data_IF_513433702654
#
_entry.id   IF_513433702654
#
_cell.length_a   1.000
_cell.length_b   1.000
_cell.length_c   1.000
_cell.angle_alpha   90.00
_cell.angle_beta   90.00
_cell.angle_gamma   90.00
#
_symmetry.space_group_name_H-M   'P 1'
#
loop_
_entity.id
_entity.type
_entity.pdbx_description
1 polymer ?
#
# COMPACT_ATOMS: atom_id res chain seq x y z
N UNK A 1 7.25 -13.75 44.10
CA UNK A 1 6.13 -13.22 43.96
C UNK A 1 5.25 -13.95 45.44
N UNK A 2 4.81 -13.09 46.10
CA UNK A 2 4.43 -13.62 47.56
C UNK A 2 2.76 -13.40 47.63
N UNK A 3 1.87 -15.00 47.89
CA UNK A 3 0.47 -14.43 47.85
C UNK A 3 -0.38 -14.69 49.31
N UNK A 4 -0.81 -13.65 49.49
CA UNK A 4 -1.36 -13.06 51.09
C UNK A 4 -3.04 -14.12 51.00
N UNK A 5 -3.00 -14.35 52.11
CA UNK A 5 -4.79 -14.69 52.06
C UNK A 5 -5.59 -13.50 52.44
N UNK A 6 -6.53 -13.62 51.68
CA UNK A 6 -7.77 -12.65 51.76
C UNK A 6 -8.49 -11.71 53.57
N UNK A 7 -8.21 -12.72 54.76
CA UNK A 7 -8.11 -12.94 55.60
C UNK A 7 -7.30 -12.62 56.86
N UNK A 8 -6.23 -12.37 56.22
CA UNK A 8 -5.27 -11.63 57.02
C UNK A 8 -5.39 -9.74 56.83
N UNK A 9 -6.65 -9.54 58.31
CA UNK A 9 -6.80 -8.44 58.68
C UNK A 9 -4.84 -7.92 59.28
N UNK A 10 -4.19 -8.19 59.16
CA UNK A 10 -2.89 -7.41 59.41
C UNK A 10 -2.09 -7.01 58.12
N UNK A 11 -3.12 -7.35 56.48
CA UNK A 11 -2.15 -6.62 55.96
C UNK A 11 -2.92 -5.71 55.19
N UNK A 12 -2.56 -4.44 55.77
CA UNK A 12 -3.21 -3.14 55.58
C UNK A 12 -3.17 -2.83 54.48
N UNK A 13 -1.94 -2.67 53.01
CA UNK A 13 -1.91 -2.44 51.62
C UNK A 13 -2.79 -3.18 50.77
N UNK A 14 -3.11 -4.51 51.12
CA UNK A 14 -4.19 -4.90 50.43
C UNK A 14 -5.62 -4.51 50.25
N UNK A 15 -6.25 -3.95 51.90
CA UNK A 15 -7.20 -2.68 51.95
C UNK A 15 -7.15 -1.58 50.98
N UNK A 16 -5.92 -1.01 50.87
CA UNK A 16 -5.34 0.05 50.17
C UNK A 16 -5.36 0.05 48.49
N UNK A 17 -4.78 -1.37 47.89
CA UNK A 17 -4.78 -1.87 46.74
C UNK A 17 -6.51 -1.76 45.91
N UNK A 18 -7.26 -2.71 47.03
CA UNK A 18 -8.92 -2.71 46.56
C UNK A 18 -9.33 -1.42 46.30
N UNK A 19 -9.27 -0.20 47.25
CA UNK A 19 -9.51 0.84 47.30
C UNK A 19 -9.70 1.33 45.65
N UNK A 20 -8.21 1.77 45.75
CA UNK A 20 -7.38 2.39 44.29
C UNK A 20 -7.96 1.62 43.14
N UNK A 21 -8.21 0.58 42.77
CA UNK A 21 -8.42 -0.32 41.94
C UNK A 21 -9.73 -0.42 41.53
N UNK A 22 -10.59 -0.09 42.48
CA UNK A 22 -12.44 0.37 42.59
C UNK A 22 -12.16 1.52 41.87
N UNK A 23 -11.68 2.77 42.43
CA UNK A 23 -11.39 4.25 41.79
C UNK A 23 -10.96 3.89 40.43
N UNK A 24 -10.30 3.32 40.31
CA UNK A 24 -9.52 3.29 38.58
C UNK A 24 -10.76 2.80 37.66
N UNK A 25 -11.27 1.86 37.95
CA UNK A 25 -12.53 0.92 36.97
C UNK A 25 -14.06 1.74 37.35
N UNK A 26 -13.95 3.01 38.04
CA UNK A 26 -15.42 3.34 38.44
C UNK A 26 -15.65 4.37 36.66
N UNK A 27 -16.76 4.32 36.28
CA UNK A 27 -17.23 4.65 35.11
C UNK A 27 -16.80 6.38 35.33
N UNK A 28 -15.88 6.70 33.91
CA UNK A 28 -15.75 8.45 33.75
C UNK A 28 -14.08 8.19 34.10
N UNK A 29 -13.74 7.72 34.43
CA UNK A 29 -12.12 7.49 35.03
C UNK A 29 -11.15 7.09 34.01
N UNK A 30 -10.43 8.27 33.39
CA UNK A 30 -9.39 8.11 32.29
C UNK A 30 -8.26 7.92 33.50
N UNK A 31 -7.51 6.92 32.88
CA UNK A 31 -5.46 6.71 33.16
C UNK A 31 -4.78 7.60 33.24
N UNK A 32 -4.48 7.97 34.32
CA UNK A 32 -3.16 9.23 34.15
C UNK A 32 -2.04 9.10 34.10
N UNK A 33 -1.77 7.59 33.69
CA UNK A 33 -0.33 7.36 33.72
C UNK A 33 -0.63 6.35 32.43
N UNK A 34 0.19 6.07 31.29
CA UNK A 34 0.55 5.08 30.63
C UNK A 34 0.96 3.75 31.52
N UNK A 35 0.46 2.52 31.08
CA UNK A 35 0.57 1.51 31.89
C UNK A 35 2.28 1.15 31.67
N UNK A 36 3.38 0.90 32.26
CA UNK A 36 4.26 0.96 32.23
C UNK A 36 4.24 -0.79 31.55
N UNK A 37 4.95 -0.88 29.70
CA UNK A 37 5.36 -1.48 29.23
C UNK A 37 6.67 -1.91 29.26
N UNK A 38 7.05 -2.80 30.20
CA UNK A 38 8.06 -4.16 30.05
C UNK A 38 8.63 -4.46 29.04
N UNK A 39 8.87 -3.89 27.72
CA UNK A 39 9.86 -4.08 26.60
C UNK A 39 11.08 -4.87 27.15
N UNK A 40 10.95 -6.06 26.88
CA UNK A 40 11.96 -6.93 27.57
C UNK A 40 13.25 -5.99 26.72
N UNK A 41 14.98 -5.75 26.88
CA UNK A 41 15.65 -5.47 26.37
C UNK A 41 16.02 -6.64 25.33
N UNK A 42 15.92 -8.04 25.61
CA UNK A 42 15.68 -9.11 24.45
C UNK A 42 14.86 -9.03 23.43
N UNK A 43 13.35 -8.90 23.81
CA UNK A 43 12.61 -9.03 22.83
C UNK A 43 12.83 -7.65 21.83
N UNK A 44 13.12 -6.59 21.98
CA UNK A 44 13.67 -5.82 21.33
C UNK A 44 14.92 -5.40 20.14
N UNK A 45 15.94 -6.43 21.10
CA UNK A 45 16.80 -7.14 20.34
C UNK A 45 16.56 -8.07 19.30
N UNK A 46 15.75 -8.99 20.03
CA UNK A 46 15.23 -10.21 19.13
C UNK A 46 14.39 -9.34 17.78
N UNK A 47 13.66 -8.19 17.84
CA UNK A 47 12.89 -7.90 16.49
C UNK A 47 13.62 -7.21 16.21
N UNK A 48 15.25 -6.46 16.25
CA UNK A 48 15.62 -5.31 15.64
C UNK A 48 16.59 -6.16 14.43
N UNK A 49 16.91 -7.87 15.06
CA UNK A 49 17.61 -8.78 14.57
C UNK A 49 16.78 -8.96 13.32
N UNK A 50 15.32 -9.90 13.85
CA UNK A 50 14.82 -9.90 12.94
C UNK A 50 13.94 -9.07 11.51
N UNK A 51 14.51 -7.65 11.75
CA UNK A 51 14.19 -6.48 10.98
C UNK A 51 15.35 -6.79 9.68
N UNK A 52 16.26 -7.22 10.38
CA UNK A 52 18.08 -7.15 9.98
C UNK A 52 17.61 -8.27 8.24
N UNK A 53 17.06 -9.20 8.88
CA UNK A 53 16.64 -10.29 7.81
C UNK A 53 15.74 -10.32 7.26
N UNK A 54 14.18 -9.35 7.71
CA UNK A 54 13.40 -9.12 6.80
C UNK A 54 13.21 -8.45 5.48
N UNK A 55 14.85 -7.80 5.07
CA UNK A 55 14.98 -6.60 4.35
C UNK A 55 14.99 -7.60 2.92
N UNK A 56 13.97 -7.06 1.86
CA UNK A 56 14.22 -7.28 0.73
C UNK A 56 15.06 -7.39 0.14
N UNK A 57 15.88 -8.30 -0.95
CA UNK A 57 16.74 -7.95 -2.09
C UNK A 57 16.37 -6.65 -3.03
N UNK A 58 17.59 -6.11 -3.34
CA UNK A 58 17.52 -4.97 -3.68
C UNK A 58 16.46 -4.79 -5.06
N UNK A 59 16.73 -6.02 -6.08
CA UNK A 59 16.10 -6.65 -7.13
C UNK A 59 14.51 -6.70 -6.99
N UNK A 60 14.13 -7.11 -5.72
CA UNK A 60 12.50 -7.51 -5.54
C UNK A 60 11.99 -5.76 -5.74
N UNK A 61 10.93 -5.89 -6.65
CA UNK A 61 9.90 -5.22 -6.34
C UNK A 61 10.42 -3.83 -7.54
N UNK A 62 11.90 -3.76 -7.84
CA UNK A 62 12.16 -2.97 -8.43
C UNK A 62 11.31 -2.18 -10.03
N UNK A 63 10.27 -2.46 -10.21
CA UNK A 63 9.53 -1.81 -11.12
C UNK A 63 8.15 -0.52 -10.01
N UNK A 64 7.81 -1.69 -8.71
CA UNK A 64 7.14 -1.05 -7.96
C UNK A 64 8.11 0.51 -7.48
N UNK A 65 9.12 0.33 -6.93
CA UNK A 65 9.98 1.58 -6.37
C UNK A 65 10.65 2.39 -7.34
N UNK A 66 10.48 2.10 -8.43
CA UNK A 66 11.13 3.24 -9.53
C UNK A 66 9.12 4.11 -9.75
N UNK A 67 8.40 3.17 -9.71
CA UNK A 67 7.06 4.35 -9.65
C UNK A 67 7.13 4.98 -8.54
N UNK A 68 7.51 4.14 -7.67
CA UNK A 68 7.42 5.13 -5.48
C UNK A 68 8.41 4.97 -5.24
N UNK A 69 8.85 5.64 -4.89
CA UNK A 69 10.50 5.61 -4.15
C UNK A 69 10.24 5.59 -2.47
N UNK A 70 8.98 6.27 -2.39
CA UNK A 70 8.48 6.04 -1.24
C UNK A 70 8.16 4.98 -0.34
N UNK A 71 7.95 3.62 -1.32
CA UNK A 71 7.52 2.52 -0.81
C UNK A 71 8.28 1.74 0.28
N UNK A 72 7.88 1.56 1.46
CA UNK A 72 6.43 1.57 1.87
C UNK A 72 6.07 2.91 3.09
N UNK A 73 5.10 3.26 2.06
CA UNK A 73 4.52 4.81 2.73
C UNK A 73 2.95 4.95 3.13
N UNK A 74 2.63 5.56 3.89
CA UNK A 74 1.48 5.83 4.81
C UNK A 74 0.56 6.44 3.69
N UNK A 75 0.63 7.41 2.30
CA UNK A 75 0.52 7.17 0.90
C UNK A 75 -0.23 6.49 0.62
N UNK A 76 0.17 5.19 0.19
CA UNK A 76 -0.43 3.95 -0.36
C UNK A 76 -1.40 3.65 0.18
N UNK A 77 -1.41 3.24 1.46
CA UNK A 77 -2.59 2.84 2.46
C UNK A 77 -3.59 3.90 1.94
N UNK A 78 -3.67 5.55 2.12
CA UNK A 78 -4.72 6.24 2.00
C UNK A 78 -5.09 6.14 0.68
N UNK A 79 -4.15 5.74 -0.40
CA UNK A 79 -4.32 5.64 -1.80
C UNK A 79 -5.38 4.63 -1.99
N UNK A 80 -5.40 2.95 -1.50
CA UNK A 80 -6.36 1.87 -1.81
C UNK A 80 -7.48 2.15 -0.92
N UNK A 81 -7.32 3.25 0.22
CA UNK A 81 -8.44 3.03 1.11
C UNK A 81 -9.83 3.79 0.23
N UNK A 82 -8.95 4.59 -0.29
CA UNK A 82 -10.24 5.38 -1.24
C UNK A 82 -10.66 5.04 -2.51
N UNK A 83 -10.39 3.37 -3.00
CA UNK A 83 -10.83 2.98 -4.17
C UNK A 83 -11.35 1.96 -3.28
N UNK A 84 -12.04 1.47 -4.59
CA UNK A 84 -13.26 0.30 -4.67
C UNK A 84 -12.41 -0.94 -4.63
N UNK A 85 -12.21 -1.88 -4.53
CA UNK A 85 -12.09 -3.43 -4.76
C UNK A 85 -11.45 -3.82 -6.38
N UNK A 86 -12.36 -3.45 -6.75
CA UNK A 86 -12.09 -3.93 -8.35
C UNK A 86 -11.20 -2.95 -8.54
N UNK A 87 -11.41 -1.32 -8.12
CA UNK A 87 -10.27 -0.61 -9.04
C UNK A 87 -8.87 -0.71 -7.76
N UNK A 88 -8.81 -1.06 -6.89
CA UNK A 88 -7.71 -1.49 -6.24
C UNK A 88 -6.94 -3.03 -6.77
N UNK A 89 -7.69 -3.57 -7.63
CA UNK A 89 -6.84 -4.67 -7.92
C UNK A 89 -6.44 -3.91 -9.63
N UNK A 90 -6.70 -3.54 -10.47
CA UNK A 90 -6.36 -2.62 -11.38
C UNK A 90 -5.34 -2.07 -11.15
N UNK A 91 -5.38 -1.24 -10.23
CA UNK A 91 -3.80 -0.32 -9.69
C UNK A 91 -3.04 -1.13 -9.43
N UNK A 92 -3.20 -2.00 -8.78
CA UNK A 92 -2.40 -3.01 -8.20
C UNK A 92 -1.84 -3.88 -9.44
N UNK A 93 -2.24 -4.36 -10.37
CA UNK A 93 -1.36 -4.95 -11.60
C UNK A 93 -0.37 -3.41 -12.60
N UNK A 94 -0.98 -2.81 -12.11
CA UNK A 94 -0.57 -1.64 -12.91
C UNK A 94 0.70 -1.24 -12.41
N UNK A 95 0.75 -0.99 -10.82
CA UNK A 95 1.71 -0.10 -10.06
C UNK A 95 3.14 -1.64 -9.95
N UNK A 96 2.53 -3.09 -10.03
CA UNK A 96 3.35 -4.28 -10.03
C UNK A 96 4.00 -4.31 -11.27
N UNK A 97 3.34 -4.21 -12.70
CA UNK A 97 3.63 -4.44 -13.90
C UNK A 97 3.05 -5.71 -14.09
N UNK A 98 2.68 -6.62 -13.02
CA UNK A 98 1.85 -7.56 -12.97
C UNK A 98 0.45 -7.63 -14.14
N UNK A 99 0.91 -7.13 -14.69
CA UNK A 99 -0.98 -6.85 -15.45
C UNK A 99 -0.92 -7.43 -16.87
N UNK A 100 -2.04 -8.00 -17.01
CA UNK A 100 -2.47 -8.55 -18.46
C UNK A 100 -2.06 -7.63 -19.97
N UNK A 101 -0.58 -7.49 -19.24
CA UNK A 101 0.25 -7.06 -20.86
C UNK A 101 0.88 -7.84 -21.66
N UNK A 102 1.46 -7.56 -22.67
CA UNK A 102 1.91 -9.17 -23.16
C UNK A 102 3.34 -9.21 -22.99
N UNK A 103 4.40 -8.32 -22.64
CA UNK A 103 5.58 -8.03 -21.71
C UNK A 103 5.69 -8.98 -20.78
N UNK A 104 4.65 -9.06 -19.51
CA UNK A 104 4.25 -9.74 -18.06
C UNK A 104 3.70 -11.06 -18.87
N UNK A 105 2.93 -11.25 -19.53
CA UNK A 105 2.64 -12.73 -20.24
C UNK A 105 3.27 -13.34 -20.76
N UNK A 106 3.93 -13.00 -22.15
CA UNK A 106 5.44 -13.68 -22.19
C UNK A 106 6.34 -13.93 -21.15
N UNK A 107 6.60 -13.29 -20.10
CA UNK A 107 7.46 -13.41 -18.96
C UNK A 107 7.00 -14.29 -18.17
N UNK A 108 5.93 -15.01 -17.95
CA UNK A 108 5.35 -15.54 -17.30
C UNK A 108 5.14 -17.40 -18.41
N UNK A 109 5.13 -17.30 -19.82
CA UNK A 109 4.79 -18.11 -20.52
C UNK A 109 3.46 -18.29 -20.86
N UNK A 110 2.32 -17.06 -20.44
CA UNK A 110 1.09 -17.42 -21.02
C UNK A 110 1.07 -16.85 -22.30
N UNK A 111 1.84 -16.04 -22.99
CA UNK A 111 1.77 -15.92 -24.34
C UNK A 111 3.61 -15.88 -24.84
N UNK A 112 2.83 -16.22 -26.42
CA UNK A 112 4.00 -16.33 -27.39
C UNK A 112 5.08 -15.24 -27.84
N UNK A 113 4.24 -14.18 -27.33
CA UNK A 113 5.45 -13.29 -28.03
C UNK A 113 5.16 -11.90 -26.85
N UNK A 114 5.79 -11.01 -26.49
CA UNK A 114 6.12 -9.65 -25.91
C UNK A 114 5.55 -8.54 -26.62
N UNK A 115 5.46 -8.61 -27.75
CA UNK A 115 5.04 -7.52 -28.64
C UNK A 115 3.70 -7.30 -28.88
N UNK A 116 2.79 -6.04 -28.51
CA UNK A 116 1.99 -5.27 -28.71
C UNK A 116 0.98 -5.49 -30.10
N UNK A 117 -0.29 -6.22 -30.06
CA UNK A 117 -1.12 -6.22 -30.91
C UNK A 117 -1.08 -5.23 -32.11
N UNK A 118 -0.63 -4.00 -31.46
CA UNK A 118 -0.44 -2.86 -32.58
C UNK A 118 1.04 -2.77 -33.34
N UNK A 119 2.09 -3.80 -33.05
CA UNK A 119 2.45 -3.67 -34.11
C UNK A 119 3.88 -2.97 -33.74
N UNK A 120 4.01 -2.16 -32.92
CA UNK A 120 4.84 -1.11 -32.56
C UNK A 120 6.15 -1.02 -31.81
N UNK A 121 5.54 -1.95 -30.26
CA UNK A 121 6.76 -1.85 -29.55
C UNK A 121 6.11 -3.12 -28.66
N UNK A 122 7.06 -3.82 -27.49
CA UNK A 122 6.51 -4.73 -26.89
C UNK A 122 5.97 -3.79 -25.62
N UNK A 123 4.53 -4.76 -25.27
CA UNK A 123 3.63 -4.14 -24.50
C UNK A 123 3.69 -4.03 -23.26
N UNK A 124 4.63 -3.03 -22.60
CA UNK A 124 4.86 -2.44 -21.29
C UNK A 124 3.59 -1.59 -20.79
N UNK A 125 3.37 -1.42 -19.34
CA UNK A 125 2.28 -0.91 -18.78
C UNK A 125 2.59 0.71 -19.51
N UNK A 126 3.85 1.07 -19.78
CA UNK A 126 3.91 2.81 -20.52
C UNK A 126 3.23 2.76 -21.88
N UNK A 127 3.66 1.25 -22.64
CA UNK A 127 2.78 1.35 -23.79
C UNK A 127 1.42 1.08 -23.59
N UNK A 128 0.71 0.55 -22.39
CA UNK A 128 -0.75 0.62 -22.95
C UNK A 128 -1.45 1.59 -22.59
N UNK A 129 -0.20 2.60 -21.10
CA UNK A 129 -1.26 3.51 -20.55
C UNK A 129 -1.15 4.73 -21.71
N UNK A 130 -0.09 4.94 -22.53
CA UNK A 130 0.50 6.02 -23.34
C UNK A 130 0.93 6.14 -24.52
N UNK A 131 0.78 5.07 -25.30
CA UNK A 131 1.68 5.09 -26.59
C UNK A 131 0.84 4.19 -27.50
N UNK A 132 -0.26 2.94 -27.05
CA UNK A 132 -0.74 2.41 -27.75
C UNK A 132 -1.66 3.17 -28.37
N UNK A 133 -2.02 2.92 -30.17
CA UNK A 133 -2.74 3.98 -30.87
C UNK A 133 -3.99 3.12 -30.63
N UNK A 134 -4.27 2.08 -30.43
CA UNK A 134 -5.44 1.34 -30.11
C UNK A 134 -6.54 1.73 -28.94
N UNK A 135 -5.69 2.23 -28.00
CA UNK A 135 -6.43 2.81 -26.60
C UNK A 135 -6.46 4.31 -26.75
N UNK A 136 -6.68 5.20 -28.18
CA UNK A 136 -6.33 7.03 -28.11
C UNK A 136 -7.65 7.46 -27.79
N UNK A 137 -9.03 6.43 -28.03
CA UNK A 137 -10.31 7.00 -27.39
C UNK A 137 -10.56 7.26 -25.99
N UNK A 138 -9.67 5.89 -25.73
CA UNK A 138 -10.20 5.59 -23.56
C UNK A 138 -9.26 6.40 -23.07
N UNK A 139 -7.96 6.86 -23.89
CA UNK A 139 -6.91 7.79 -22.84
C UNK A 139 -7.14 9.26 -23.11
N UNK A 140 -8.58 9.43 -23.44
CA UNK A 140 -9.39 11.07 -23.29
C UNK A 140 -9.15 10.98 -22.12
N UNK A 141 -9.56 10.21 -20.96
CA UNK A 141 -10.19 9.65 -19.49
C UNK A 141 -8.68 10.55 -18.93
N UNK A 142 -7.50 10.36 -19.56
CA UNK A 142 -6.44 10.88 -18.40
C UNK A 142 -6.02 12.36 -19.42
N UNK A 143 -6.47 12.63 -20.53
CA UNK A 143 -6.00 13.87 -21.04
C UNK A 143 -6.45 14.95 -20.71
N UNK A 144 -7.93 14.34 -19.59
CA UNK A 144 -9.00 15.64 -19.36
C UNK A 144 -8.77 15.63 -18.13
N UNK A 145 -7.82 14.62 -17.52
CA UNK A 145 -7.42 15.29 -16.28
C UNK A 145 -6.05 15.82 -15.88
N UNK A 146 -5.02 15.81 -17.00
CA UNK A 146 -4.36 16.71 -16.93
C UNK A 146 -3.27 16.09 -18.13
N UNK A 147 -3.09 16.47 -19.09
CA UNK A 147 -2.47 16.51 -20.78
C UNK A 147 -0.89 16.79 -20.69
N UNK A 148 -0.70 17.40 -19.69
CA UNK A 148 0.86 17.73 -19.76
C UNK A 148 1.57 16.56 -19.01
N UNK A 149 0.43 15.76 -18.14
CA UNK A 149 1.62 14.92 -17.50
C UNK A 149 1.45 13.73 -17.76
N UNK A 150 1.06 13.70 -19.64
CA UNK A 150 1.12 12.19 -19.93
C UNK A 150 2.28 12.08 -20.26
N UNK A 151 2.48 10.21 -19.97
CA UNK A 151 3.44 9.93 -20.02
C UNK A 151 4.51 9.29 -18.94
N UNK A 152 3.93 10.45 -17.68
CA UNK A 152 4.48 10.34 -15.99
C UNK A 152 3.01 9.04 -15.60
N UNK A 153 4.13 8.33 -15.52
CA UNK A 153 3.54 6.81 -15.02
C UNK A 153 2.98 6.96 -13.20
N UNK A 154 4.19 7.40 -12.25
CA UNK A 154 4.15 8.00 -11.08
C UNK A 154 3.02 8.72 -10.59
N UNK A 155 2.71 9.70 -11.76
CA UNK A 155 1.66 10.62 -11.37
C UNK A 155 0.17 9.98 -11.34
N UNK A 156 0.09 9.32 -12.35
CA UNK A 156 -1.13 8.41 -13.04
C UNK A 156 -1.56 7.24 -11.91
N UNK A 157 -0.36 6.50 -11.48
CA UNK A 157 -0.22 5.56 -10.55
C UNK A 157 -0.22 5.65 -8.66
N UNK A 158 -0.48 7.48 -9.02
CA UNK A 158 -0.01 7.54 -7.50
C UNK A 158 1.04 7.09 -6.58
N UNK A 159 2.32 7.24 -7.39
CA UNK A 159 3.61 7.00 -7.27
C UNK A 159 4.45 8.15 -6.44
N UNK A 160 5.06 8.05 -5.80
CA UNK A 160 6.01 9.27 -4.82
C UNK A 160 7.12 9.34 -5.81
N UNK A 161 7.39 10.34 -6.62
CA UNK A 161 9.31 10.45 -7.31
C UNK A 161 9.95 11.23 -6.36
N UNK A 162 11.28 11.24 -6.45
CA UNK A 162 12.30 11.91 -5.62
C UNK A 162 12.08 13.64 -5.38
N UNK A 163 11.37 14.04 -6.48
CA UNK A 163 11.45 15.55 -6.68
C UNK A 163 10.39 16.25 -5.87
N UNK A 164 9.54 15.35 -5.48
CA UNK A 164 8.07 15.37 -4.60
C UNK A 164 8.53 15.67 -3.15
N UNK A 165 7.76 16.89 -2.79
CA UNK A 165 8.25 17.44 -1.81
C UNK A 165 8.07 16.67 -0.08
N UNK A 166 8.19 17.11 0.76
CA UNK A 166 7.69 15.97 2.04
C UNK A 166 6.16 15.95 2.32
N UNK A 167 5.46 17.00 2.16
CA UNK A 167 4.04 17.26 2.19
C UNK A 167 3.04 16.77 0.71
N UNK A 168 3.95 16.09 -0.12
CA UNK A 168 3.44 15.23 -1.30
C UNK A 168 1.77 14.41 -0.94
N UNK A 169 0.97 14.57 -2.15
CA UNK A 169 0.16 13.58 -1.82
C UNK A 169 -0.51 12.92 -3.19
N UNK A 170 -0.94 11.65 -3.36
CA UNK A 170 -1.14 11.22 -4.15
C UNK A 170 -2.69 11.88 -5.21
N UNK A 171 -2.50 12.25 -6.46
CA UNK A 171 -3.37 12.73 -6.93
C UNK A 171 -4.63 11.66 -7.63
N UNK A 172 -5.89 11.91 -6.62
CA UNK A 172 -6.27 10.24 -6.41
C UNK A 172 -7.23 10.58 -7.95
N UNK A 173 -7.75 12.11 -8.50
CA UNK A 173 -8.53 12.30 -9.86
C UNK A 173 -7.61 11.67 -10.74
N UNK A 174 -6.53 12.03 -10.76
CA UNK A 174 -5.55 11.06 -11.98
C UNK A 174 -5.55 9.66 -12.04
N UNK A 175 -5.18 9.38 -10.98
CA UNK A 175 -4.74 7.57 -10.81
C UNK A 175 -6.79 7.44 -11.07
N UNK A 176 -7.88 7.73 -10.57
CA UNK A 176 -8.97 6.89 -11.13
C UNK A 176 -8.98 7.04 -12.87
N UNK A 177 -8.52 8.19 -13.47
CA UNK A 177 -9.06 8.56 -14.61
C UNK A 177 -8.05 7.32 -15.43
N UNK A 178 -6.46 7.01 -15.03
CA UNK A 178 -5.96 5.86 -15.07
C UNK A 178 -6.91 4.54 -14.93
N UNK A 179 -7.62 4.45 -14.09
CA UNK A 179 -8.57 3.20 -13.35
C UNK A 179 -9.35 3.23 -14.51
N UNK A 180 -10.20 4.02 -14.81
CA UNK A 180 -11.23 3.91 -15.63
C UNK A 180 -10.90 4.11 -17.15
N UNK A 181 -9.57 4.65 -18.10
CA UNK A 181 -8.84 3.50 -18.76
C UNK A 181 -8.59 2.12 -18.91
N UNK A 182 -8.38 1.87 -17.85
CA UNK A 182 -8.19 -0.02 -18.01
C UNK A 182 -9.54 -0.13 -18.03
N UNK A 183 -10.40 0.05 -17.20
CA UNK A 183 -12.14 -0.57 -17.23
C UNK A 183 -12.49 -0.49 -18.24
N UNK A 184 -12.23 0.82 -19.45
CA UNK A 184 -12.83 1.01 -20.78
C UNK A 184 -12.32 0.24 -21.41
N UNK A 185 -10.92 -0.27 -21.83
CA UNK A 185 -10.09 -1.37 -22.65
C UNK A 185 -10.63 -2.96 -22.31
N UNK A 186 -11.30 -3.29 -21.30
CA UNK A 186 -12.05 -4.27 -20.93
C UNK A 186 -10.61 -5.34 -20.44
N UNK A 187 -9.45 -4.97 -21.06
CA UNK A 187 -8.25 -5.78 -20.43
C UNK A 187 -7.59 -6.24 -19.72
N UNK A 188 -8.14 -5.68 -18.33
CA UNK A 188 -7.28 -5.96 -16.84
C UNK A 188 -8.54 -6.33 -16.25
N UNK A 189 -9.60 -6.57 -16.66
CA UNK A 189 -11.01 -6.43 -15.77
C UNK A 189 -10.64 -8.60 -15.45
N UNK A 190 -10.87 -8.93 -14.42
CA UNK A 190 -10.51 -9.90 -14.50
C UNK A 190 -12.17 -11.23 -14.48
N UNK A 191 -13.09 -10.56 -14.85
CA UNK A 191 -14.65 -11.05 -15.10
C UNK A 191 -14.31 -11.85 -16.16
N UNK A 192 -13.62 -11.59 -17.34
CA UNK A 192 -13.13 -12.66 -18.38
C UNK A 192 -12.36 -13.72 -17.84
N UNK A 193 -12.96 -14.61 -17.79
CA UNK A 193 -13.25 -16.13 -17.47
C UNK A 193 -14.30 -17.17 -17.83
#
# INVERSE_FOLDING_TARGET
MRWVSPTNDSFTLGAKAKTEARKATDSGCRATKPLYQARSTRLRVLLAQRRQHMVLPESVGSYSKQLDKALPGKHTRTLYDALKRRESDILVQLRTGMARVNRYLHRIGAAETDTCDCGQEEETVDHFLFRCPRWDEQREHMRNVDGEMMGNLSFFLGGKTAEDGHKWRPNLAAVRAAIKFAKSTGRLDATRT
#
